data_IF_474558638500
#
_entry.id   IF_474558638500
#
_cell.length_a   1.000
_cell.length_b   1.000
_cell.length_c   1.000
_cell.angle_alpha   90.00
_cell.angle_beta   90.00
_cell.angle_gamma   90.00
#
_symmetry.space_group_name_H-M   'P 1'
#
loop_
_entity.id
_entity.type
_entity.pdbx_description
1 polymer ?
#
# COMPACT_ATOMS: atom_id res chain seq x y z
N UNK A 1 22.29 18.12 3.16
CA UNK A 1 21.29 17.89 2.40
C UNK A 1 20.03 16.40 3.27
N UNK A 2 19.35 17.64 3.97
CA UNK A 2 18.48 16.73 4.68
C UNK A 2 17.10 16.37 3.71
N UNK A 3 16.93 17.21 2.67
CA UNK A 3 15.54 16.46 2.11
C UNK A 3 15.56 15.64 1.04
N UNK A 4 16.74 15.08 0.74
CA UNK A 4 16.99 13.78 -0.09
C UNK A 4 16.66 12.53 1.33
N UNK A 5 17.04 12.22 2.23
CA UNK A 5 17.16 11.88 3.77
C UNK A 5 15.28 11.22 3.78
N UNK A 6 14.87 12.61 3.93
CA UNK A 6 13.19 12.65 4.38
C UNK A 6 12.61 11.87 3.30
N UNK A 7 13.47 11.93 2.36
CA UNK A 7 11.95 11.24 0.53
C UNK A 7 12.12 9.91 0.88
N UNK A 8 14.04 9.07 0.86
CA UNK A 8 13.83 7.79 1.44
C UNK A 8 13.01 7.40 2.30
N UNK A 9 13.82 8.00 3.15
CA UNK A 9 12.50 7.30 5.14
C UNK A 9 11.07 7.59 4.55
N UNK A 10 10.32 8.29 4.06
CA UNK A 10 8.79 8.02 3.25
C UNK A 10 8.65 6.47 2.32
N UNK A 11 9.44 6.76 1.82
CA UNK A 11 9.18 6.03 0.10
C UNK A 11 9.58 4.05 1.19
N UNK A 12 10.66 4.30 1.98
CA UNK A 12 10.52 2.96 3.21
C UNK A 12 9.78 3.11 3.91
N UNK A 13 9.07 3.81 4.74
CA UNK A 13 7.86 3.62 5.43
C UNK A 13 6.56 3.13 4.85
N UNK A 14 6.37 3.51 3.76
CA UNK A 14 5.49 3.26 2.68
C UNK A 14 5.72 1.66 1.89
N UNK A 15 6.75 1.42 1.85
CA UNK A 15 7.09 -0.07 1.64
C UNK A 15 7.02 -0.94 2.51
N UNK A 16 7.01 -0.55 3.91
CA UNK A 16 7.42 -1.15 5.16
C UNK A 16 5.74 -0.66 5.36
N UNK A 17 5.12 -0.47 5.32
CA UNK A 17 3.56 -0.44 5.22
C UNK A 17 2.72 -1.12 4.43
N UNK A 18 2.72 -1.27 3.44
CA UNK A 18 2.51 -2.17 2.39
C UNK A 18 3.16 -3.71 2.49
N UNK A 19 3.88 -3.97 3.15
CA UNK A 19 4.73 -5.09 3.60
C UNK A 19 3.83 -5.59 4.81
N UNK A 20 3.27 -4.91 5.36
CA UNK A 20 2.80 -5.24 6.71
C UNK A 20 1.10 -5.33 6.51
N UNK A 21 0.75 -4.79 5.35
CA UNK A 21 -0.52 -5.06 4.90
C UNK A 21 -0.96 -6.69 4.05
N UNK A 22 0.25 -6.32 3.05
CA UNK A 22 0.11 -7.61 1.84
C UNK A 22 0.51 -8.69 2.69
N UNK A 23 1.54 -8.87 4.12
CA UNK A 23 1.57 -10.06 4.69
C UNK A 23 0.89 -10.37 5.96
N UNK A 24 -0.31 -9.56 6.32
CA UNK A 24 -0.41 -9.53 7.75
C UNK A 24 -1.33 -10.38 7.55
N UNK A 25 -1.90 -11.32 8.86
CA UNK A 25 -2.80 -11.87 9.26
C UNK A 25 -4.43 -11.38 9.03
N UNK A 26 -4.64 -10.40 8.43
CA UNK A 26 -5.99 -10.04 7.98
C UNK A 26 -5.83 -10.49 6.74
N UNK A 27 -4.81 -10.86 5.69
CA UNK A 27 -5.03 -11.39 4.09
C UNK A 27 -5.82 -12.54 4.51
N UNK A 28 -5.13 -13.81 5.78
CA UNK A 28 -6.35 -14.74 6.10
C UNK A 28 -7.57 -15.09 6.69
N UNK A 29 -7.92 -13.40 7.08
CA UNK A 29 -9.10 -13.22 7.36
C UNK A 29 -9.86 -12.54 6.26
N UNK A 30 -9.76 -12.28 5.35
CA UNK A 30 -10.61 -11.76 4.36
C UNK A 30 -10.38 -12.55 3.02
N UNK A 31 -9.73 -14.37 2.92
CA UNK A 31 -9.51 -15.20 2.73
C UNK A 31 -11.00 -16.01 2.96
N UNK A 32 -10.84 -15.96 4.08
CA UNK A 32 -12.17 -16.21 4.57
C UNK A 32 -13.51 -15.59 4.78
N UNK A 33 -13.79 -14.25 4.43
CA UNK A 33 -14.45 -13.35 4.38
C UNK A 33 -15.82 -13.53 3.53
N UNK A 34 -15.56 -14.27 2.38
CA UNK A 34 -16.27 -14.73 1.04
C UNK A 34 -15.97 -13.66 0.13
N UNK A 35 -16.83 -13.74 -0.83
CA UNK A 35 -17.18 -13.18 -1.92
C UNK A 35 -18.00 -11.67 -1.80
N UNK A 36 -17.47 -10.50 -2.40
CA UNK A 36 -18.19 -9.21 -2.86
C UNK A 36 -18.67 -9.27 -4.16
N UNK A 37 -19.96 -9.49 -4.89
CA UNK A 37 -20.28 -9.34 -5.98
C UNK A 37 -19.88 -10.25 -6.61
N UNK A 38 -19.43 -11.35 -5.94
CA UNK A 38 -19.05 -12.96 -6.89
C UNK A 38 -17.30 -12.82 -7.02
N UNK A 39 -16.67 -11.59 -6.93
CA UNK A 39 -15.28 -11.33 -6.22
C UNK A 39 -14.84 -11.75 -4.89
N UNK A 40 -13.75 -12.56 -4.66
CA UNK A 40 -13.27 -12.82 -3.59
C UNK A 40 -12.60 -11.40 -3.09
N UNK A 41 -12.86 -10.91 -1.37
CA UNK A 41 -12.77 -10.14 -0.93
C UNK A 41 -11.46 -9.79 -0.66
N UNK A 42 -10.85 -10.58 -0.94
CA UNK A 42 -8.99 -10.96 -1.07
C UNK A 42 -8.42 -10.08 -2.14
N UNK A 43 -9.46 -10.15 -3.44
CA UNK A 43 -8.26 -9.41 -4.41
C UNK A 43 -8.66 -7.95 -4.56
N UNK A 44 -10.11 -7.55 -3.74
CA UNK A 44 -10.14 -6.19 -3.88
C UNK A 44 -9.32 -5.74 -2.75
N UNK A 45 -8.91 -6.20 -1.53
CA UNK A 45 -7.72 -5.66 -0.93
C UNK A 45 -6.57 -5.82 -1.08
N UNK A 46 -6.39 -6.56 -1.66
CA UNK A 46 -4.95 -6.76 -2.45
C UNK A 46 -4.31 -5.16 -3.73
N UNK A 47 -5.41 -5.31 -4.58
CA UNK A 47 -6.11 -4.44 -5.57
C UNK A 47 -5.62 -3.23 -5.08
N UNK A 48 -6.39 -2.79 -3.46
CA UNK A 48 -6.99 -1.69 -3.27
C UNK A 48 -5.40 -1.04 -2.47
N UNK A 49 -4.66 -1.86 -1.63
CA UNK A 49 -3.49 -1.35 -1.04
C UNK A 49 -2.29 -1.07 -2.16
N UNK A 50 -2.19 -2.12 -3.62
CA UNK A 50 -1.30 -1.96 -3.85
C UNK A 50 -1.36 -0.24 -4.75
N UNK A 51 -2.84 -0.21 -5.34
CA UNK A 51 -3.21 1.06 -5.95
C UNK A 51 -3.00 2.07 -4.73
N UNK A 52 -3.34 2.44 -2.80
CA UNK A 52 -2.93 2.82 -2.94
C UNK A 52 -1.55 3.34 -2.31
N UNK A 53 -0.97 2.44 -2.05
CA UNK A 53 0.81 2.69 -2.68
C UNK A 53 1.35 3.24 -3.40
N UNK A 54 0.84 2.97 -4.79
CA UNK A 54 1.23 3.73 -6.20
C UNK A 54 0.95 4.95 -5.77
N UNK A 55 -0.56 5.08 -5.59
CA UNK A 55 -0.84 6.55 -5.01
C UNK A 55 -0.10 7.98 -4.38
N UNK A 56 0.01 6.85 -3.09
CA UNK A 56 1.36 7.83 -2.46
C UNK A 56 2.38 8.13 -2.49
N UNK A 57 3.00 7.15 -3.34
CA UNK A 57 4.36 7.56 -4.30
C UNK A 57 4.43 8.19 -5.14
N UNK A 58 3.37 7.88 -6.16
CA UNK A 58 3.19 9.11 -6.69
C UNK A 58 2.97 10.53 -6.33
N UNK A 59 1.95 10.57 -4.91
CA UNK A 59 1.79 12.02 -4.32
C UNK A 59 3.31 12.14 -3.82
N UNK A 60 4.47 11.51 -3.07
CA UNK A 60 5.17 12.09 -2.81
C UNK A 60 6.36 12.40 -3.74
N UNK A 61 6.66 11.91 -4.96
CA UNK A 61 7.34 11.84 -5.91
C UNK A 61 7.02 13.15 -6.53
N UNK A 62 5.39 13.50 -6.92
CA UNK A 62 4.83 14.51 -7.51
C UNK A 62 5.12 15.91 -6.56
N UNK A 63 4.87 15.62 -5.32
CA UNK A 63 5.03 17.22 -4.13
C UNK A 63 6.86 17.47 -4.37
N UNK A 64 7.67 16.38 -4.77
CA UNK A 64 9.05 16.71 -4.74
C UNK A 64 9.81 17.53 -6.18
N UNK A 65 8.75 18.09 -6.77
CA UNK A 65 9.56 18.83 -8.08
C UNK A 65 8.46 20.19 -8.30
N UNK A 66 7.89 20.40 -6.87
CA UNK A 66 7.82 21.78 -7.21
C UNK A 66 8.44 22.76 -5.95
#
# INVERSE_FOLDING_TARGET
>A
MPRARLLRQRLLTLFLLGLLLLFSPLVLYLEGAGDWLGIPLLYVYLFAVWALIILLAAVIAAWHRD
#
